data_IF_317704443118
#
_entry.id   IF_317704443118
#
_cell.length_a   1.000
_cell.length_b   1.000
_cell.length_c   1.000
_cell.angle_alpha   90.00
_cell.angle_beta   90.00
_cell.angle_gamma   90.00
#
_symmetry.space_group_name_H-M   'P 1'
#
loop_
_entity.id
_entity.type
_entity.pdbx_description
1 polymer ?
#
# COMPACT_ATOMS: atom_id res chain seq x y z
N UNK A 1 14.75 -5.42 -9.50
CA UNK A 1 14.79 -5.16 -7.99
C UNK A 1 14.00 -4.01 -6.91
N UNK A 2 13.25 -3.69 -6.87
CA UNK A 2 12.46 -2.70 -5.76
C UNK A 2 12.20 -2.89 -4.71
N UNK A 3 12.90 -2.80 -3.38
CA UNK A 3 11.62 -2.88 -2.12
C UNK A 3 11.02 -1.52 -1.80
N UNK A 4 9.73 -1.41 -1.66
CA UNK A 4 8.97 -0.55 -1.83
C UNK A 4 8.36 -0.45 -0.17
N UNK A 5 8.90 1.12 0.34
CA UNK A 5 8.68 1.13 1.89
C UNK A 5 6.95 1.67 1.88
N UNK A 6 6.54 1.86 2.70
CA UNK A 6 5.56 1.82 3.85
C UNK A 6 5.15 3.43 3.06
N UNK A 7 5.43 4.81 2.81
CA UNK A 7 4.97 5.57 2.06
C UNK A 7 4.53 5.27 0.31
N UNK A 8 5.43 4.40 -0.44
CA UNK A 8 4.79 4.30 -1.80
C UNK A 8 3.71 3.25 -1.40
N UNK A 9 3.78 2.39 -0.89
CA UNK A 9 2.53 1.72 -0.63
C UNK A 9 0.99 2.59 -0.25
N UNK A 10 1.29 3.09 0.85
CA UNK A 10 0.38 4.33 1.32
C UNK A 10 -0.47 4.79 0.48
N UNK A 11 0.41 5.63 -0.36
CA UNK A 11 0.52 6.62 -1.90
C UNK A 11 -0.77 5.61 -2.61
N UNK A 12 -0.07 4.50 -2.69
CA UNK A 12 -0.87 3.75 -3.99
C UNK A 12 -1.82 3.16 -3.52
N UNK A 13 -2.69 3.06 -2.17
CA UNK A 13 -3.93 2.63 -1.42
C UNK A 13 -4.45 4.00 -1.80
N UNK A 14 -4.31 5.45 -1.62
CA UNK A 14 -5.29 6.20 -1.99
C UNK A 14 -6.24 6.35 -2.76
N UNK A 15 -7.30 6.60 -2.65
CA UNK A 15 -8.49 7.15 -4.08
C UNK A 15 -7.92 7.53 -5.20
N UNK A 16 -6.91 8.86 -4.70
CA UNK A 16 -6.05 9.02 -6.16
C UNK A 16 -4.61 9.13 -5.79
N UNK A 17 -4.04 8.52 -6.59
CA UNK A 17 -2.57 7.91 -6.20
C UNK A 17 -1.72 8.89 -6.67
N UNK A 18 -0.65 9.60 -6.21
CA UNK A 18 0.08 10.56 -6.85
C UNK A 18 0.24 9.84 -8.32
N UNK A 19 0.28 10.90 -9.09
CA UNK A 19 0.72 10.69 -10.60
C UNK A 19 1.81 9.76 -10.59
N UNK A 20 3.03 10.47 -9.72
CA UNK A 20 4.60 10.28 -9.79
C UNK A 20 4.76 8.85 -9.34
N UNK A 21 3.89 8.39 -8.15
CA UNK A 21 3.99 7.27 -7.49
C UNK A 21 3.67 6.49 -8.35
N UNK A 22 2.07 6.67 -9.19
CA UNK A 22 1.63 5.54 -10.03
C UNK A 22 1.91 5.36 -11.01
N UNK A 23 3.13 5.85 -11.90
CA UNK A 23 3.61 6.13 -13.19
C UNK A 23 5.12 4.95 -12.69
N UNK A 24 5.47 5.59 -11.48
CA UNK A 24 6.94 4.96 -11.30
C UNK A 24 6.75 2.92 -10.87
N UNK A 25 5.29 2.98 -9.92
CA UNK A 25 4.90 1.50 -10.17
C UNK A 25 4.57 1.15 -10.94
N UNK A 26 3.86 1.49 -12.16
CA UNK A 26 3.10 0.77 -13.19
C UNK A 26 4.66 0.88 -13.94
N UNK A 27 5.40 1.31 -13.99
CA UNK A 27 6.66 1.23 -15.09
C UNK A 27 7.20 0.36 -14.76
N UNK A 28 7.42 -0.31 -13.73
CA UNK A 28 8.12 -1.45 -13.48
C UNK A 28 7.32 -2.72 -13.70
N UNK A 29 7.97 -4.10 -14.12
CA UNK A 29 7.46 -5.87 -13.72
C UNK A 29 6.82 -5.98 -12.29
N UNK A 30 5.94 -6.43 -12.35
CA UNK A 30 5.78 -7.10 -11.09
C UNK A 30 6.17 -7.67 -10.00
N UNK A 31 6.69 -8.96 -11.05
CA UNK A 31 8.21 -9.67 -10.67
C UNK A 31 9.43 -8.72 -9.71
N UNK A 32 9.47 -7.74 -9.81
CA UNK A 32 10.70 -7.07 -9.56
C UNK A 32 10.36 -6.25 -8.91
N UNK A 33 9.14 -5.92 -8.46
CA UNK A 33 8.48 -5.48 -6.88
C UNK A 33 8.44 -6.15 -5.67
N UNK A 34 8.92 -6.24 -4.37
CA UNK A 34 8.53 -6.43 -3.14
C UNK A 34 8.41 -5.09 -2.22
N UNK A 35 8.02 -6.00 -1.30
CA UNK A 35 7.59 -5.23 -0.12
C UNK A 35 8.30 -6.20 1.09
N UNK A 36 9.07 -5.57 2.37
CA UNK A 36 9.31 -6.20 3.46
C UNK A 36 7.87 -6.37 4.38
N UNK A 37 7.93 -7.81 5.01
CA UNK A 37 6.89 -7.94 6.12
C UNK A 37 7.25 -6.78 6.82
N UNK A 38 7.76 -5.98 7.15
CA UNK A 38 8.14 -5.06 8.26
C UNK A 38 6.83 -3.72 7.77
N UNK A 39 7.10 -3.16 6.30
CA UNK A 39 6.36 -2.11 6.27
C UNK A 39 4.65 -2.75 6.08
N UNK A 40 4.08 -4.06 5.60
CA UNK A 40 2.97 -4.89 5.77
C UNK A 40 2.65 -4.39 7.38
N UNK A 41 3.41 -4.79 7.99
CA UNK A 41 3.07 -4.01 9.69
C UNK A 41 3.05 -2.98 9.81
N UNK A 42 3.44 -1.77 9.63
CA UNK A 42 3.44 -0.85 9.64
C UNK A 42 2.20 -0.09 9.39
N UNK A 43 1.84 -0.85 7.65
CA UNK A 43 0.41 -0.21 7.13
C UNK A 43 -0.69 -0.85 7.77
N UNK A 44 -0.84 -2.28 8.74
CA UNK A 44 -1.65 -2.69 9.57
C UNK A 44 -1.92 -1.74 10.61
N UNK A 45 -0.79 -1.63 12.02
CA UNK A 45 -0.67 -0.88 12.47
C UNK A 45 -1.45 0.64 12.41
N UNK A 46 -1.06 1.25 11.35
CA UNK A 46 -1.82 2.26 11.10
C UNK A 46 -3.35 2.31 11.21
N UNK A 47 -4.00 0.99 10.10
CA UNK A 47 -5.42 1.12 10.83
C UNK A 47 -5.71 0.63 11.80
N UNK A 48 -4.43 -0.30 12.51
CA UNK A 48 -5.33 -0.51 13.97
C UNK A 48 -5.72 0.95 14.45
N UNK A 49 -5.22 1.71 15.17
CA UNK A 49 -5.06 2.87 15.61
C UNK A 49 -6.41 3.74 15.10
N UNK A 50 -6.68 3.52 13.81
CA UNK A 50 -7.37 4.57 13.44
C UNK A 50 -9.09 4.07 14.24
N UNK A 51 -9.79 5.15 14.20
CA UNK A 51 -11.13 4.83 14.50
C UNK A 51 -12.49 4.36 13.86
N UNK A 52 -12.90 3.44 14.11
CA UNK A 52 -14.42 2.73 13.55
C UNK A 52 -14.72 4.00 12.81
N UNK A 53 -14.68 3.58 11.10
CA UNK A 53 -15.56 4.64 10.82
C UNK A 53 -14.83 4.19 9.14
N UNK A 54 -16.08 4.67 8.03
CA UNK A 54 -15.57 4.33 6.53
C UNK A 54 -14.16 4.68 5.82
N UNK A 55 -13.41 5.74 6.29
CA UNK A 55 -12.36 5.51 5.82
C UNK A 55 -11.41 4.88 6.31
N UNK A 56 -11.42 4.00 7.82
CA UNK A 56 -10.45 2.86 7.94
C UNK A 56 -11.12 1.85 7.11
N UNK A 57 -12.33 1.01 7.08
CA UNK A 57 -12.53 -0.22 6.08
C UNK A 57 -12.28 0.32 4.88
N UNK A 58 -12.31 1.37 4.14
CA UNK A 58 -11.55 1.36 2.61
C UNK A 58 -10.55 1.49 3.02
N UNK A 59 -9.82 1.58 3.36
CA UNK A 59 -7.97 1.57 3.77
C UNK A 59 -7.70 0.44 4.01
N UNK A 60 -8.74 -0.81 4.92
CA UNK A 60 -8.08 -2.37 4.95
C UNK A 60 -8.83 -2.73 3.92
N UNK A 61 -9.89 -2.04 3.53
CA UNK A 61 -9.73 -3.34 1.91
C UNK A 61 -8.94 -3.27 0.85
N UNK A 62 -8.06 -1.88 0.42
CA UNK A 62 -7.36 -1.66 0.19
C UNK A 62 -5.93 -2.53 0.50
N UNK A 63 -5.67 -2.41 1.43
CA UNK A 63 -4.66 -3.36 2.03
C UNK A 63 -4.85 -4.78 1.72
N UNK A 64 -5.55 -5.46 2.09
CA UNK A 64 -6.45 -6.93 1.82
C UNK A 64 -5.91 -6.79 0.01
N UNK A 65 -6.43 -5.95 -0.93
CA UNK A 65 -6.22 -6.13 -2.49
C UNK A 65 -4.78 -6.20 -2.51
N UNK A 66 -3.85 -5.03 -1.99
CA UNK A 66 -2.83 -4.77 -2.13
C UNK A 66 -1.80 -6.29 -1.91
N UNK A 67 -1.66 -6.54 -0.61
CA UNK A 67 -0.93 -7.54 -0.26
C UNK A 67 -1.41 -9.29 -0.78
N UNK A 68 -2.77 -9.28 -1.38
CA UNK A 68 -2.86 -10.92 -1.77
C UNK A 68 -2.54 -11.03 -2.83
N UNK A 69 -2.11 -10.04 -3.08
CA UNK A 69 -1.56 -9.93 -5.11
C UNK A 69 -0.11 -9.95 -5.08
N UNK A 70 0.92 -9.57 -3.98
CA UNK A 70 2.10 -9.63 -4.00
C UNK A 70 2.56 -11.20 -3.16
#
# INVERSE_FOLDING_TARGET
MFLLDTNILSAMMSAEPAREVAAFVSGKPSDLLFTAAICQAEIFSGLAIMPPGRRRYDLEAASHGMFRSI
#
